data_IF_192193648711
#
_entry.id   IF_192193648711
#
_cell.length_a   1.000
_cell.length_b   1.000
_cell.length_c   1.000
_cell.angle_alpha   90.00
_cell.angle_beta   90.00
_cell.angle_gamma   90.00
#
_symmetry.space_group_name_H-M   'P 1'
#
loop_
_entity.id
_entity.type
_entity.pdbx_description
1 polymer ?
#
# COMPACT_ATOMS: atom_id res chain seq x y z
N UNK A 1 -2.36 -23.14 3.23
CA UNK A 1 -3.29 -21.72 4.03
C UNK A 1 -4.40 -21.41 3.30
N UNK A 2 -5.27 -21.75 4.14
CA UNK A 2 -6.95 -20.62 3.77
C UNK A 2 -6.41 -19.49 3.67
N UNK A 3 -7.36 -19.04 2.34
CA UNK A 3 -6.54 -17.55 2.19
C UNK A 3 -7.42 -16.81 3.45
N UNK A 4 -8.57 -17.00 3.70
CA UNK A 4 -8.85 -16.30 5.52
C UNK A 4 -7.44 -16.53 6.33
N UNK A 5 -6.92 -17.64 6.45
CA UNK A 5 -5.95 -17.35 7.61
C UNK A 5 -5.03 -16.49 7.12
N UNK A 6 -4.10 -16.34 5.83
CA UNK A 6 -3.56 -15.62 5.17
C UNK A 6 -4.07 -13.55 6.17
N UNK A 7 -5.04 -13.57 5.59
CA UNK A 7 -6.15 -12.55 5.79
C UNK A 7 -5.50 -12.03 7.49
N UNK A 8 -6.30 -12.98 8.25
CA UNK A 8 -6.66 -13.14 9.66
C UNK A 8 -4.94 -12.69 9.80
N UNK A 9 -4.19 -13.39 10.19
CA UNK A 9 -2.17 -13.35 10.27
C UNK A 9 -1.91 -11.70 10.02
N UNK A 10 -2.40 -11.21 9.16
CA UNK A 10 -1.83 -9.93 8.60
C UNK A 10 -3.13 -8.86 9.43
N UNK A 11 -4.08 -9.27 9.95
CA UNK A 11 -4.87 -8.13 10.45
C UNK A 11 -3.94 -8.23 12.12
N UNK A 12 -4.11 -9.43 12.49
CA UNK A 12 -3.74 -9.24 14.08
C UNK A 12 -1.98 -8.54 13.89
N UNK A 13 -1.19 -8.89 12.61
CA UNK A 13 -0.37 -8.24 12.93
C UNK A 13 -0.31 -6.69 12.76
N UNK A 14 -1.00 -6.02 12.03
CA UNK A 14 -1.65 -4.73 11.72
C UNK A 14 -1.93 -4.17 13.21
N UNK A 15 -2.56 -4.89 13.80
CA UNK A 15 -3.73 -4.90 15.19
C UNK A 15 -2.58 -4.33 16.33
N UNK A 16 -1.19 -5.58 16.34
CA UNK A 16 -0.61 -5.24 16.95
C UNK A 16 0.50 -4.36 17.17
N UNK A 17 0.62 -3.48 15.90
CA UNK A 17 0.90 -2.33 16.05
C UNK A 17 0.46 -1.37 17.91
N UNK A 18 -0.32 -1.04 18.31
CA UNK A 18 -1.34 -0.63 18.89
C UNK A 18 -1.03 -1.62 20.50
N UNK A 19 -0.85 -0.95 21.36
CA UNK A 19 -0.67 -1.25 22.92
C UNK A 19 -2.30 -1.71 23.14
N UNK A 20 -2.36 -2.74 23.90
CA UNK A 20 -3.79 -3.26 25.07
C UNK A 20 -3.97 -1.94 25.31
N UNK A 21 -5.37 -2.02 25.20
CA UNK A 21 -6.12 -2.92 24.82
C UNK A 21 -6.68 -2.51 23.69
N UNK A 22 -6.32 -1.22 22.82
CA UNK A 22 -6.62 -1.14 21.67
C UNK A 22 -6.51 -2.34 20.43
N UNK A 23 -5.28 -2.93 20.59
CA UNK A 23 -4.87 -3.95 19.56
C UNK A 23 -5.97 -4.68 19.58
N UNK A 24 -6.72 -5.50 20.92
CA UNK A 24 -7.83 -6.27 20.73
C UNK A 24 -8.96 -5.85 20.47
N UNK A 25 -9.13 -4.55 20.67
CA UNK A 25 -10.37 -4.03 19.80
C UNK A 25 -10.50 -3.95 18.39
N UNK A 26 -9.08 -3.94 17.50
CA UNK A 26 -9.11 -4.21 16.20
C UNK A 26 -9.29 -5.68 16.20
N UNK A 27 -8.33 -6.50 16.71
CA UNK A 27 -8.69 -7.99 16.43
C UNK A 27 -9.90 -8.45 16.77
N UNK A 28 -11.16 -7.79 17.62
CA UNK A 28 -12.36 -8.19 17.75
C UNK A 28 -13.38 -8.01 16.66
N UNK A 29 -12.80 -6.80 15.98
CA UNK A 29 -13.75 -6.77 14.25
C UNK A 29 -13.42 -7.05 13.62
N UNK A 30 -12.65 -7.78 13.76
CA UNK A 30 -12.26 -8.77 12.43
C UNK A 30 -13.13 -9.83 12.85
N UNK A 31 -13.43 -10.42 14.04
CA UNK A 31 -14.48 -11.78 14.06
C UNK A 31 -15.85 -11.43 14.18
N UNK A 32 -15.84 -10.62 14.11
CA UNK A 32 -17.62 -9.96 13.99
C UNK A 32 -17.80 -9.17 12.66
N UNK A 33 -16.73 -9.18 11.54
CA UNK A 33 -17.66 -8.74 10.39
C UNK A 33 -16.87 -7.07 10.45
N UNK A 34 -16.65 -6.23 11.18
CA UNK A 34 -16.14 -4.78 11.02
C UNK A 34 -15.06 -3.88 10.97
N UNK A 35 -14.47 -4.28 9.97
CA UNK A 35 -13.08 -4.61 9.49
C UNK A 35 -13.01 -2.78 9.28
N UNK A 36 -13.82 -2.05 8.51
CA UNK A 36 -14.28 -0.56 8.73
C UNK A 36 -13.43 0.45 9.99
N UNK A 37 -14.56 -0.39 11.21
CA UNK A 37 -14.51 0.26 12.60
C UNK A 37 -12.78 0.11 13.28
N UNK A 38 -12.40 -1.26 12.79
CA UNK A 38 -11.43 -1.47 13.35
C UNK A 38 -10.26 -0.91 12.69
N UNK A 39 -10.16 -0.48 11.37
CA UNK A 39 -9.27 -0.07 10.78
C UNK A 39 -9.53 1.60 11.07
N UNK A 40 -10.50 2.40 11.59
CA UNK A 40 -10.74 3.35 12.05
C UNK A 40 -9.83 3.40 13.88
N UNK A 41 -9.99 2.58 14.58
CA UNK A 41 -9.83 2.31 16.00
C UNK A 41 -7.85 2.06 15.85
N UNK A 42 -7.19 1.37 14.60
CA UNK A 42 -6.12 1.19 14.31
C UNK A 42 -5.35 2.51 14.11
N UNK A 43 -6.03 3.61 12.76
CA UNK A 43 -5.56 4.88 12.47
C UNK A 43 -5.77 5.88 13.86
N UNK A 44 -7.06 5.97 14.15
CA UNK A 44 -7.04 7.10 15.21
C UNK A 44 -6.16 6.61 16.63
N UNK A 45 -6.15 5.13 16.90
CA UNK A 45 -5.05 4.89 17.87
C UNK A 45 -3.67 5.02 17.96
N UNK A 46 -3.46 5.05 16.86
CA UNK A 46 -1.60 5.18 16.37
C UNK A 46 -1.56 6.03 16.38
N UNK A 47 -2.48 7.81 16.14
CA UNK A 47 -2.41 8.95 16.23
C UNK A 47 -2.13 9.72 17.73
N UNK A 48 -3.50 9.22 17.94
CA UNK A 48 -3.95 9.45 19.57
C UNK A 48 -2.61 8.98 20.62
N UNK A 49 -1.75 7.59 20.89
CA UNK A 49 -0.72 7.33 21.39
C UNK A 49 0.50 7.93 20.48
N UNK A 50 0.39 8.37 19.72
CA UNK A 50 2.28 9.26 18.82
C UNK A 50 2.98 7.54 18.73
N UNK A 51 2.17 6.47 18.39
CA UNK A 51 2.69 5.01 18.58
C UNK A 51 3.21 5.32 16.74
N UNK A 52 5.02 5.07 16.93
CA UNK A 52 5.99 5.04 15.85
C UNK A 52 5.88 3.54 14.99
N UNK A 53 5.68 4.39 13.76
CA UNK A 53 4.81 3.17 12.92
C UNK A 53 6.13 3.19 11.79
N UNK A 54 6.56 1.90 10.94
CA UNK A 54 7.76 1.57 10.14
C UNK A 54 6.81 2.50 8.78
N UNK A 55 7.85 2.32 7.59
CA UNK A 55 7.26 2.54 6.16
C UNK A 55 6.68 1.44 5.57
N UNK A 56 6.76 0.39 5.91
CA UNK A 56 6.47 -0.47 5.62
C UNK A 56 4.73 -1.35 6.23
N UNK A 57 4.88 -1.14 7.33
CA UNK A 57 3.59 -0.94 8.44
C UNK A 57 2.32 -0.03 8.20
N UNK A 58 2.89 1.22 7.49
CA UNK A 58 1.97 2.55 7.15
C UNK A 58 1.63 2.04 5.60
N UNK A 59 2.35 1.96 4.80
CA UNK A 59 2.01 0.90 2.89
C UNK A 59 0.79 -0.02 3.60
N UNK A 60 1.43 -1.11 3.99
CA UNK A 60 0.64 -2.15 4.52
C UNK A 60 -0.65 -1.54 5.02
N UNK A 61 -0.95 -0.70 5.96
CA UNK A 61 -2.06 0.00 6.59
C UNK A 61 -2.53 0.61 5.76
N UNK A 62 -2.38 1.25 4.71
CA UNK A 62 -2.67 2.28 3.57
C UNK A 62 -3.39 0.81 2.51
N UNK A 63 -2.95 -0.38 2.07
CA UNK A 63 -3.47 -1.29 1.44
C UNK A 63 -4.71 -1.65 1.52
N UNK A 64 -4.75 -1.59 3.13
CA UNK A 64 -6.09 -2.74 3.74
C UNK A 64 -7.12 -1.42 3.43
N UNK A 65 -6.63 -0.11 3.88
CA UNK A 65 -7.48 1.13 3.51
C UNK A 65 -8.28 1.05 2.46
N UNK A 66 -7.38 1.05 1.25
CA UNK A 66 -7.33 0.89 -0.30
C UNK A 66 -8.95 -0.15 -0.51
N UNK A 67 -8.62 -1.52 0.21
CA UNK A 67 -9.74 -2.76 0.03
C UNK A 67 -11.00 -2.72 0.32
N UNK A 68 -10.64 -2.11 1.90
CA UNK A 68 -12.50 -2.15 2.41
C UNK A 68 -12.43 -0.50 2.52
N UNK A 69 -12.02 0.12 1.31
CA UNK A 69 -12.74 1.28 0.79
C UNK A 69 -12.94 2.29 1.58
N UNK A 70 -12.02 2.40 2.57
CA UNK A 70 -11.34 3.65 3.89
C UNK A 70 -10.63 4.85 3.89
N UNK A 71 -10.15 4.27 2.30
CA UNK A 71 -8.41 5.38 1.84
C UNK A 71 -9.09 7.11 2.31
N UNK A 72 -9.99 7.32 1.63
CA UNK A 72 -10.45 9.05 1.91
C UNK A 72 -10.64 9.28 3.23
N UNK A 73 -11.24 8.11 4.01
CA UNK A 73 -11.54 8.82 4.90
C UNK A 73 -10.50 8.92 6.28
N UNK A 74 -9.52 7.61 5.95
CA UNK A 74 -8.55 7.55 6.90
C UNK A 74 -7.05 8.14 6.78
N UNK A 75 -6.36 7.87 5.22
CA UNK A 75 -5.41 8.38 4.98
C UNK A 75 -4.63 9.96 5.24
N UNK A 76 -5.18 10.65 5.28
CA UNK A 76 -4.89 12.10 5.97
C UNK A 76 -4.23 11.85 7.83
N UNK A 77 -5.16 10.97 8.13
CA UNK A 77 -5.27 10.64 9.56
C UNK A 77 -3.63 9.67 9.55
N UNK A 78 -3.53 8.90 8.49
CA UNK A 78 -2.18 7.94 8.25
C UNK A 78 -0.83 8.41 8.60
N UNK A 79 -1.30 9.13 7.14
CA UNK A 79 -0.15 10.30 6.67
C UNK A 79 0.64 10.86 8.18
N UNK A 80 -0.17 11.58 9.09
CA UNK A 80 -0.06 12.45 9.91
C UNK A 80 1.01 11.27 11.43
N UNK A 81 0.57 9.96 11.38
CA UNK A 81 1.13 8.98 11.98
C UNK A 81 2.73 9.05 12.18
N UNK A 82 3.09 8.81 13.15
CA UNK A 82 4.47 9.05 14.11
C UNK A 82 5.45 7.73 13.18
N UNK A 83 6.70 8.40 12.26
CA UNK A 83 7.66 7.34 11.98
C UNK A 83 8.16 6.71 12.98
N UNK A 84 8.51 5.67 12.72
CA UNK A 84 9.75 5.03 13.56
C UNK A 84 11.13 5.48 13.43
N UNK A 85 11.58 6.24 12.23
CA UNK A 85 12.65 6.59 12.20
C UNK A 85 13.95 5.76 11.82
N UNK A 86 13.31 4.53 10.87
CA UNK A 86 14.04 3.00 10.36
C UNK A 86 14.18 3.66 8.99
N UNK A 87 15.01 2.67 8.24
CA UNK A 87 15.11 2.47 6.91
C UNK A 87 13.74 2.59 6.36
N UNK A 88 13.48 3.90 4.73
CA UNK A 88 11.89 3.42 4.51
C UNK A 88 12.08 2.96 3.26
N UNK A 89 11.91 1.47 3.01
CA UNK A 89 12.18 0.74 1.98
C UNK A 89 10.79 0.74 1.18
N UNK A 90 9.86 1.41 1.57
CA UNK A 90 8.65 2.13 0.30
C UNK A 90 8.02 3.51 1.09
N UNK A 91 8.17 4.22 -0.04
CA UNK A 91 6.98 5.66 0.44
C UNK A 91 5.90 5.71 -0.51
N UNK A 92 4.74 6.59 0.48
CA UNK A 92 3.12 6.39 0.12
C UNK A 92 3.66 7.68 -0.66
N UNK A 93 3.25 7.71 -1.90
CA UNK A 93 3.15 8.79 -2.93
C UNK A 93 1.94 9.99 -2.63
N UNK A 94 0.72 8.98 -2.46
CA UNK A 94 -0.71 9.69 -1.75
C UNK A 94 -0.45 10.31 -0.71
N UNK A 95 -0.07 11.82 -0.94
CA UNK A 95 -0.75 12.43 0.80
C UNK A 95 0.59 13.05 1.64
N UNK A 96 1.58 12.90 0.76
CA UNK A 96 2.72 14.04 1.56
C UNK A 96 1.91 15.77 1.39
N UNK A 97 1.38 16.31 2.17
CA UNK A 97 0.63 17.43 2.21
C UNK A 97 1.51 18.42 1.79
N UNK A 98 2.99 18.53 2.16
CA UNK A 98 3.60 19.27 1.39
C UNK A 98 4.47 19.30 0.02
N UNK A 99 4.39 18.10 -0.57
CA UNK A 99 4.97 17.61 -1.66
C UNK A 99 3.89 18.07 -3.24
N UNK A 100 4.55 17.64 -4.00
CA UNK A 100 3.51 17.90 -5.64
C UNK A 100 2.85 17.17 -5.73
N UNK A 101 1.54 17.25 -5.95
CA UNK A 101 0.00 16.18 -5.88
C UNK A 101 0.27 15.31 -7.17
N UNK A 102 0.90 13.86 -6.78
CA UNK A 102 1.76 13.06 -7.71
C UNK A 102 0.83 13.03 -9.01
N UNK A 103 1.66 13.41 -10.03
CA UNK A 103 1.35 13.75 -11.59
C UNK A 103 0.44 12.37 -11.96
N UNK A 104 -1.08 12.92 -12.15
CA UNK A 104 -1.70 11.82 -12.28
C UNK A 104 -1.32 11.47 -14.15
N UNK A 105 -1.37 10.09 -14.41
CA UNK A 105 -0.68 9.62 -15.02
C UNK A 105 -1.71 9.10 -16.32
N UNK A 106 -1.86 9.61 -18.15
CA UNK A 106 -2.44 9.09 -18.75
C UNK A 106 -1.65 8.65 -20.15
N UNK A 107 -2.08 7.83 -21.59
CA UNK A 107 -1.56 7.26 -22.40
C UNK A 107 -0.72 6.38 -22.09
N UNK A 108 -1.04 5.81 -21.63
CA UNK A 108 -0.53 3.81 -21.13
C UNK A 108 -0.14 3.00 -22.39
N UNK A 109 0.22 2.63 -22.78
CA UNK A 109 0.65 1.51 -23.85
C UNK A 109 0.05 0.22 -24.31
N UNK A 110 -0.42 0.28 -22.84
CA UNK A 110 -1.37 -1.05 -22.49
C UNK A 110 -2.94 -0.86 -22.78
N UNK A 111 -3.57 -1.90 -23.72
CA UNK A 111 -5.26 -1.96 -24.10
C UNK A 111 -6.07 -1.62 -22.33
N UNK A 112 -5.87 -2.31 -21.69
CA UNK A 112 -6.65 -2.42 -20.97
C UNK A 112 -6.53 -1.18 -19.72
N UNK A 113 -5.39 -0.70 -19.89
CA UNK A 113 -5.13 0.73 -19.27
C UNK A 113 -5.59 2.40 -20.80
N UNK A 114 -5.81 1.33 -21.56
CA UNK A 114 -6.40 2.63 -22.72
C UNK A 114 -7.41 3.26 -21.76
N UNK A 115 -7.63 4.73 -21.82
CA UNK A 115 -8.79 5.29 -21.64
C UNK A 115 -8.47 5.94 -19.99
N UNK A 116 -8.27 4.66 -19.23
CA UNK A 116 -7.82 4.92 -17.64
C UNK A 116 -6.41 6.59 -17.33
N UNK A 117 -7.20 6.63 -15.90
CA UNK A 117 -6.11 7.42 -15.38
C UNK A 117 -5.23 6.96 -14.18
N UNK A 118 -4.24 6.72 -14.21
CA UNK A 118 -3.05 6.21 -13.06
C UNK A 118 -2.46 7.26 -12.32
N UNK A 119 -2.69 7.02 -11.03
CA UNK A 119 -2.40 7.84 -9.91
C UNK A 119 -1.26 7.14 -8.57
N UNK A 120 -0.97 7.18 -8.94
CA UNK A 120 0.98 6.56 -8.06
C UNK A 120 0.25 6.70 -6.86
N UNK A 121 0.99 5.52 -5.94
CA UNK A 121 0.02 5.30 -5.02
C UNK A 121 1.72 5.05 -3.91
N UNK A 122 2.05 4.20 -4.03
CA UNK A 122 3.21 3.69 -3.49
C UNK A 122 4.53 3.22 -3.76
N UNK A 123 5.28 4.13 -4.03
CA UNK A 123 7.01 3.71 -4.30
C UNK A 123 7.63 2.85 -3.65
N UNK A 124 8.51 1.83 -4.05
CA UNK A 124 9.89 1.52 -3.34
C UNK A 124 11.14 2.11 -3.51
N UNK A 125 12.10 2.35 -2.69
CA UNK A 125 12.74 3.40 -2.78
C UNK A 125 13.84 3.10 -3.00
N UNK A 126 14.51 1.63 -3.06
CA UNK A 126 15.18 0.52 -3.10
C UNK A 126 15.50 0.09 -4.71
N UNK A 127 14.48 0.28 -5.89
CA UNK A 127 14.06 0.36 -7.24
C UNK A 127 13.72 0.99 -8.07
N UNK A 128 13.06 1.86 -7.37
CA UNK A 128 12.55 2.85 -8.41
C UNK A 128 11.56 2.26 -8.76
N UNK A 129 10.57 1.74 -8.55
CA UNK A 129 9.11 1.35 -9.06
C UNK A 129 8.40 1.53 -8.34
N UNK A 130 6.91 2.05 -8.98
CA UNK A 130 6.10 2.73 -8.44
C UNK A 130 4.82 1.47 -8.36
N UNK A 131 3.61 1.54 -7.70
CA UNK A 131 3.14 0.67 -7.43
C UNK A 131 1.25 2.04 -7.96
N UNK A 132 0.66 1.80 -8.84
CA UNK A 132 -0.09 2.46 -8.96
C UNK A 132 -1.82 2.52 -9.22
N UNK A 133 -2.59 3.09 -9.11
CA UNK A 133 -3.76 2.78 -9.14
C UNK A 133 -4.64 3.25 -10.46
N UNK A 134 -5.45 2.51 -11.22
CA UNK A 134 -6.07 2.91 -12.50
C UNK A 134 -7.37 3.57 -11.84
N UNK A 135 -7.93 4.38 -12.52
CA UNK A 135 -8.91 4.51 -12.17
C UNK A 135 -10.24 5.60 -13.83
N UNK A 136 -11.35 4.87 -13.66
CA UNK A 136 -11.88 6.07 -14.79
C UNK A 136 -12.24 7.28 -14.00
N UNK A 137 -12.52 8.26 -15.24
CA UNK A 137 -12.66 9.76 -14.89
C UNK A 137 -14.40 9.47 -14.97
N UNK A 138 -14.77 9.69 -14.17
CA UNK A 138 -16.66 9.72 -13.79
C UNK A 138 -17.28 10.76 -14.31
N UNK A 139 -18.81 11.12 -14.49
CA UNK A 139 -19.07 12.24 -15.37
C UNK A 139 -19.28 13.18 -14.37
N UNK A 140 -18.78 12.97 -12.95
CA UNK A 140 -19.05 13.85 -11.94
C UNK A 140 -17.85 14.75 -11.37
N UNK A 141 -17.31 14.71 -12.41
CA UNK A 141 -15.37 15.44 -12.84
C UNK A 141 -14.72 14.95 -11.69
N UNK A 142 -14.54 13.61 -11.29
CA UNK A 142 -13.84 12.81 -10.40
C UNK A 142 -13.69 11.64 -10.61
N UNK A 143 -12.67 11.28 -10.10
CA UNK A 143 -12.12 9.61 -10.63
C UNK A 143 -13.10 8.70 -9.97
N UNK A 144 -13.13 7.11 -10.28
CA UNK A 144 -13.86 6.33 -9.92
C UNK A 144 -13.16 5.64 -8.46
N UNK A 145 -14.21 5.74 -7.39
CA UNK A 145 -13.83 5.57 -5.89
C UNK A 145 -12.77 4.78 -5.34
N UNK A 146 -13.15 2.91 -6.55
CA UNK A 146 -12.43 1.84 -6.61
C UNK A 146 -11.83 2.43 -7.54
N UNK A 147 -10.26 1.56 -7.52
CA UNK A 147 -9.32 1.43 -8.77
C UNK A 147 -10.09 -0.13 -9.31
N UNK A 148 -9.98 0.35 -11.04
CA UNK A 148 -10.37 -0.98 -12.03
C UNK A 148 -9.34 -2.07 -11.79
N UNK A 149 -7.79 -1.32 -11.77
CA UNK A 149 -6.57 -1.80 -11.84
C UNK A 149 -5.30 -1.56 -10.60
N UNK A 150 -4.44 -2.20 -10.47
CA UNK A 150 -3.29 -2.22 -10.20
C UNK A 150 -2.26 -2.33 -10.74
N UNK A 151 -1.25 -1.01 -10.82
CA UNK A 151 -0.02 -1.96 -11.70
C UNK A 151 1.39 -1.39 -11.43
N UNK A 152 2.60 -2.10 -11.40
CA UNK A 152 3.40 -1.74 -11.01
C UNK A 152 4.30 -1.24 -12.51
N UNK A 153 5.02 0.09 -11.99
CA UNK A 153 5.78 -0.12 -13.28
C UNK A 153 7.14 0.84 -12.55
N UNK A 154 8.29 1.36 -13.72
CA UNK A 154 9.01 1.73 -13.47
C UNK A 154 8.92 3.55 -12.71
N UNK A 155 9.29 4.44 -11.95
CA UNK A 155 8.95 5.51 -11.94
C UNK A 155 9.54 6.20 -13.67
N UNK A 156 8.35 7.32 -13.53
CA UNK A 156 8.60 8.36 -15.08
C UNK A 156 8.24 7.06 -16.41
N UNK A 157 8.46 5.85 -15.99
CA UNK A 157 7.70 5.30 -17.71
C UNK A 157 6.30 4.98 -17.53
N UNK A 158 5.77 5.05 -19.00
CA UNK A 158 4.26 4.83 -19.13
C UNK A 158 4.06 3.49 -19.43
N UNK A 159 4.84 2.28 -18.77
CA UNK A 159 4.86 1.05 -18.90
C UNK A 159 4.66 0.13 -17.88
N UNK A 160 3.36 -0.81 -18.47
CA UNK A 160 3.46 -1.48 -17.21
C UNK A 160 4.27 -2.42 -17.34
N UNK A 161 4.77 -3.10 -15.84
CA UNK A 161 5.64 -4.53 -15.93
C UNK A 161 4.39 -5.09 -15.40
N UNK A 162 3.45 -5.16 -14.55
CA UNK A 162 2.49 -6.33 -14.22
C UNK A 162 1.23 -4.94 -14.14
N UNK A 163 0.07 -5.58 -14.40
CA UNK A 163 -1.18 -5.61 -14.18
C UNK A 163 -2.05 -6.42 -13.31
N UNK A 164 -2.90 -5.97 -12.10
CA UNK A 164 -3.53 -6.53 -11.14
C UNK A 164 -4.88 -6.22 -11.45
N UNK A 165 -6.28 -6.99 -11.13
CA UNK A 165 -7.51 -6.32 -11.04
C UNK A 165 -7.58 -6.07 -9.74
N UNK A 166 -9.06 -5.42 -10.14
CA UNK A 166 -9.36 -4.38 -8.60
C UNK A 166 -9.51 -4.62 -7.25
N UNK A 167 -9.38 -5.97 -7.05
CA UNK A 167 -9.54 -6.78 -5.90
C UNK A 167 -8.54 -7.37 -5.12
N UNK A 168 -6.97 -6.92 -5.90
CA UNK A 168 -6.12 -7.78 -5.59
C UNK A 168 -4.84 -6.56 -5.40
N UNK A 169 -5.05 -5.28 -5.04
CA UNK A 169 -4.43 -4.62 -4.33
C UNK A 169 -2.99 -4.91 -3.64
N UNK A 170 -3.65 -6.01 -2.66
CA UNK A 170 -2.56 -6.63 -1.41
C UNK A 170 -1.42 -7.50 -2.58
N UNK A 171 -1.94 -8.47 -3.56
CA UNK A 171 -1.04 -9.05 -4.43
C UNK A 171 -0.37 -8.19 -4.73
N UNK A 172 -0.84 -7.09 -5.58
CA UNK A 172 0.20 -6.14 -6.40
C UNK A 172 1.11 -5.68 -5.35
N UNK A 173 1.16 -4.99 -4.07
CA UNK A 173 2.00 -4.51 -2.86
C UNK A 173 2.62 -5.80 -2.88
N UNK A 174 2.51 -7.42 -2.17
CA UNK A 174 3.33 -8.26 -2.48
C UNK A 174 4.46 -8.18 -3.34
N UNK A 175 4.10 -8.41 -4.82
CA UNK A 175 4.71 -8.25 -5.91
C UNK A 175 5.98 -6.43 -6.00
N UNK A 176 5.36 -5.93 -5.93
CA UNK A 176 6.10 -5.09 -5.28
C UNK A 176 7.39 -4.85 -4.70
N UNK A 177 7.17 -5.67 -3.68
CA UNK A 177 8.27 -5.61 -1.94
C UNK A 177 9.20 -6.87 -2.68
N UNK A 178 8.58 -8.04 -3.03
CA UNK A 178 8.87 -9.49 -3.32
C UNK A 178 9.82 -9.48 -4.64
N UNK A 179 9.87 -8.72 -6.03
CA UNK A 179 10.17 -8.43 -6.81
C UNK A 179 11.10 -7.40 -7.37
N UNK A 180 11.32 -6.98 -6.53
CA UNK A 180 12.27 -5.69 -5.95
C UNK A 180 13.59 -6.40 -6.88
N UNK A 181 14.23 -6.14 -7.58
CA UNK A 181 15.89 -6.53 -8.00
C UNK A 181 17.15 -5.88 -6.99
N UNK A 182 17.13 -5.20 -6.28
CA UNK A 182 17.44 -5.16 -5.26
C UNK A 182 17.58 -6.01 -3.55
N UNK A 183 16.18 -6.18 -3.70
CA UNK A 183 15.97 -7.91 -2.94
C UNK A 183 16.99 -9.45 -3.35
N UNK A 184 17.06 -9.04 -4.89
CA UNK A 184 17.38 -10.51 -5.38
C UNK A 184 19.19 -10.69 -5.40
N UNK A 185 19.68 -9.20 -5.34
CA UNK A 185 21.19 -9.32 -5.49
C UNK A 185 21.65 -9.34 -4.21
N UNK A 186 21.44 -9.48 -2.64
CA UNK A 186 21.25 -9.51 -1.79
C UNK A 186 21.85 -11.41 -1.20
N UNK A 187 20.85 -12.06 -2.29
CA UNK A 187 21.66 -13.48 -2.04
C UNK A 187 22.14 -14.38 -3.36
N UNK A 188 23.10 -13.49 -3.70
CA UNK A 188 24.07 -13.93 -4.97
C UNK A 188 25.70 -13.47 -4.47
N UNK A 189 25.98 -13.58 -2.98
CA UNK A 189 27.84 -13.88 -2.88
C UNK A 189 27.98 -14.99 -3.67
N UNK A 190 29.41 -15.43 -4.54
CA UNK A 190 29.50 -16.61 -4.97
C UNK A 190 31.04 -16.87 -3.33
N UNK A 191 30.82 -17.79 -3.70
CA UNK A 191 31.96 -18.76 -2.65
C UNK A 191 32.87 -18.33 -3.24
N UNK A 192 34.30 -18.00 -3.19
CA UNK A 192 35.52 -17.80 -3.51
C UNK A 192 36.09 -19.48 -3.01
N UNK A 193 36.13 -19.60 -4.44
CA UNK A 193 36.85 -20.66 -4.22
C UNK A 193 38.35 -20.46 -4.63
N UNK A 194 39.15 -20.71 -3.38
CA UNK A 194 40.58 -20.59 -3.71
C UNK A 194 41.67 -21.72 -3.61
N UNK A 195 41.43 -21.97 -4.45
CA UNK A 195 42.65 -23.03 -5.17
C UNK A 195 43.84 -22.74 -5.89
#
# INVERSE_FOLDING_TARGET
>A
MDVKDVDTARWDRIADLLPEPAAQEVKDAWQIGEQEGGLTVLVEGLLARQVPIGAADRAQISVLLDGWGMRHALTPGLVRCLGDGGPEPVQLLDGDGEGEEAEVQTGWSEPELAGLVLVPWIGCTRCGRGLLRAHRWEDWDDLSYLAEYYVIAPAGERRALRIFPYDAGQEAFDELLGNCPAAQDGQGAPETSAA
#
